data_IF_621677071713
#
_entry.id   IF_621677071713
#
_cell.length_a   1.000
_cell.length_b   1.000
_cell.length_c   1.000
_cell.angle_alpha   90.00
_cell.angle_beta   90.00
_cell.angle_gamma   90.00
#
_symmetry.space_group_name_H-M   'P 1'
#
loop_
_entity.id
_entity.type
_entity.pdbx_description
1 polymer ?
#
# COMPACT_ATOMS: atom_id res chain seq x y z
N UNK A 1 10.10 -20.38 1.04
CA UNK A 1 8.65 -20.54 1.01
C UNK A 1 8.19 -19.50 0.30
N UNK A 2 6.85 -20.18 -0.92
CA UNK A 2 6.72 -19.03 -1.64
C UNK A 2 5.40 -17.71 -1.18
N UNK A 3 5.99 -16.36 -0.46
CA UNK A 3 4.81 -15.70 -0.10
C UNK A 3 3.88 -15.38 -0.82
N UNK A 4 2.91 -15.27 -0.16
CA UNK A 4 1.45 -14.49 -0.42
C UNK A 4 1.18 -13.73 -1.05
N UNK A 5 1.11 -13.13 -2.63
CA UNK A 5 0.92 -11.61 -2.82
C UNK A 5 -0.12 -11.08 -2.82
N UNK A 6 -0.18 -10.19 -2.52
CA UNK A 6 -1.58 -9.10 -1.76
C UNK A 6 -1.56 -7.89 -2.37
N UNK A 7 -2.84 -7.71 -3.22
CA UNK A 7 -3.13 -5.89 -3.15
C UNK A 7 -3.80 -5.54 -2.32
N UNK A 8 -3.62 -4.35 -1.39
CA UNK A 8 -4.81 -3.58 -0.74
C UNK A 8 -5.70 -2.69 -1.11
N UNK A 9 -6.69 -3.15 -1.22
CA UNK A 9 -7.74 -2.72 -1.63
C UNK A 9 -8.54 -1.32 -0.37
N UNK A 10 -8.57 -0.26 -0.75
CA UNK A 10 -9.64 0.47 0.45
C UNK A 10 -9.09 2.20 0.33
N UNK A 11 -10.02 2.93 1.22
CA UNK A 11 -9.51 4.18 1.07
C UNK A 11 -9.77 4.90 2.39
N UNK A 12 -8.07 5.49 2.73
CA UNK A 12 -7.67 6.53 3.21
C UNK A 12 -7.83 6.53 4.87
N UNK A 13 -7.58 4.93 5.27
CA UNK A 13 -7.27 4.94 6.80
C UNK A 13 -6.99 3.19 7.46
N UNK A 14 -8.66 2.68 7.00
CA UNK A 14 -8.58 1.37 7.54
C UNK A 14 -7.01 0.14 6.80
N UNK A 15 -7.43 0.41 5.10
CA UNK A 15 -6.56 -0.14 4.41
C UNK A 15 -4.58 -0.20 5.32
N UNK A 16 -4.31 0.94 5.67
CA UNK A 16 -2.84 1.61 6.22
C UNK A 16 -3.06 0.99 7.87
N UNK A 17 -4.44 0.59 8.43
CA UNK A 17 -4.36 0.23 9.71
C UNK A 17 -4.02 -1.55 9.88
N UNK A 18 -5.10 -2.08 8.34
CA UNK A 18 -4.62 -3.73 8.07
C UNK A 18 -3.19 -3.65 7.97
N UNK A 19 -2.43 -3.01 6.90
CA UNK A 19 -1.36 -2.81 6.66
C UNK A 19 -0.54 -2.90 7.70
N UNK A 20 -0.35 -1.81 8.92
CA UNK A 20 0.26 -2.00 10.09
C UNK A 20 0.04 -3.41 11.04
N UNK A 21 -0.72 -3.69 10.88
CA UNK A 21 -1.42 -4.50 12.13
C UNK A 21 -1.05 -6.25 11.60
N UNK A 22 -1.18 -6.44 10.62
CA UNK A 22 -1.26 -7.81 9.80
C UNK A 22 0.05 -8.00 8.77
N UNK A 23 0.22 -7.37 8.14
CA UNK A 23 1.29 -7.18 7.40
C UNK A 23 2.63 -6.81 7.31
N UNK A 24 2.66 -5.82 8.26
CA UNK A 24 4.03 -4.99 8.29
C UNK A 24 5.02 -6.08 9.34
N UNK A 25 6.00 -6.21 8.02
CA UNK A 25 7.08 -7.32 9.03
C UNK A 25 6.91 -8.84 9.34
N UNK A 26 5.62 -9.33 8.37
CA UNK A 26 5.14 -10.53 7.87
C UNK A 26 5.81 -11.42 7.01
N UNK A 27 7.13 -11.89 6.99
CA UNK A 27 7.03 -12.57 5.89
C UNK A 27 6.81 -13.86 4.96
N UNK A 28 5.30 -14.16 5.80
CA UNK A 28 4.17 -14.68 5.06
C UNK A 28 3.88 -14.13 3.98
N UNK A 29 3.81 -12.60 3.48
CA UNK A 29 3.28 -12.08 2.64
C UNK A 29 3.99 -11.02 2.06
N UNK A 30 3.67 -10.85 0.87
CA UNK A 30 4.63 -9.14 0.10
C UNK A 30 2.89 -8.77 -0.52
N UNK A 31 3.09 -7.60 0.23
CA UNK A 31 1.83 -6.20 -0.35
C UNK A 31 2.53 -5.20 -1.17
N UNK A 32 1.88 -5.88 -2.53
CA UNK A 32 2.79 -5.25 -3.38
C UNK A 32 2.41 -4.26 -3.89
N UNK A 33 0.83 -3.54 -3.92
CA UNK A 33 0.57 -2.37 -3.63
C UNK A 33 -1.21 -1.87 -2.91
N UNK A 34 -1.07 -0.78 -2.74
CA UNK A 34 -2.65 -0.45 -2.27
C UNK A 34 -3.21 0.36 -3.24
N UNK A 35 -4.08 0.21 -3.99
CA UNK A 35 -5.09 1.17 -4.21
C UNK A 35 -5.46 2.27 -3.94
N UNK A 36 -6.07 3.42 -4.77
CA UNK A 36 -6.54 4.87 -4.50
C UNK A 36 -7.77 5.11 -5.46
N UNK A 37 -8.89 5.42 -4.76
CA UNK A 37 -10.19 5.75 -5.19
C UNK A 37 -10.14 7.12 -5.85
N UNK A 38 -10.71 7.54 -7.38
CA UNK A 38 -9.91 8.88 -7.80
C UNK A 38 -10.37 9.78 -6.99
N UNK A 39 -11.39 10.04 -6.05
CA UNK A 39 -11.38 11.87 -5.47
C UNK A 39 -10.96 11.15 -3.26
N UNK A 40 -9.97 10.63 -3.93
CA UNK A 40 -9.08 10.45 -2.21
C UNK A 40 -8.23 11.94 -1.95
N UNK A 41 -8.28 12.66 -1.40
CA UNK A 41 -7.55 13.95 -0.94
C UNK A 41 -6.47 13.41 0.16
N UNK A 42 -5.54 13.01 -0.23
CA UNK A 42 -4.49 12.66 0.93
C UNK A 42 -3.32 13.28 1.45
N UNK A 43 -3.83 15.33 1.03
CA UNK A 43 -2.99 16.00 1.57
C UNK A 43 -1.59 16.35 0.67
N UNK A 44 -1.57 15.68 -0.55
CA UNK A 44 -0.57 15.63 -1.43
C UNK A 44 -1.02 15.62 -2.95
N UNK A 45 0.11 16.99 -3.83
CA UNK A 45 0.00 17.35 -5.01
C UNK A 45 -0.01 16.68 -6.27
N UNK A 46 -0.06 17.15 -7.44
CA UNK A 46 -0.82 16.53 -8.78
C UNK A 46 0.26 15.52 -9.30
N UNK A 47 0.93 14.45 -8.84
CA UNK A 47 2.21 13.93 -9.19
C UNK A 47 1.84 12.30 -9.19
N UNK A 48 2.89 11.55 -9.92
CA UNK A 48 1.58 10.21 -10.03
C UNK A 48 2.89 9.29 -9.70
N UNK A 49 3.21 9.29 -8.42
CA UNK A 49 4.00 8.36 -7.52
C UNK A 49 3.43 7.97 -6.38
N UNK A 50 2.63 7.96 -5.89
CA UNK A 50 2.12 7.97 -4.53
C UNK A 50 2.39 6.81 -4.11
N UNK A 51 2.87 6.82 -2.78
CA UNK A 51 4.02 5.23 -1.74
C UNK A 51 3.70 5.81 -0.64
N UNK A 52 3.25 4.16 0.17
CA UNK A 52 3.15 3.82 1.37
C UNK A 52 4.70 4.31 2.02
N UNK A 53 4.73 5.55 2.79
CA UNK A 53 5.98 5.98 2.85
C UNK A 53 7.42 3.96 3.56
N UNK A 54 8.23 4.23 2.93
CA UNK A 54 9.33 3.08 3.65
C UNK A 54 9.57 3.66 4.86
N UNK A 55 9.91 4.64 5.71
CA UNK A 55 9.77 4.93 7.18
C UNK A 55 8.95 4.38 7.85
N UNK A 56 7.32 4.00 7.17
CA UNK A 56 5.92 3.72 8.07
C UNK A 56 6.01 1.98 7.58
N UNK A 57 6.49 1.54 5.97
CA UNK A 57 6.32 0.27 6.07
C UNK A 57 7.01 -1.04 6.33
N UNK A 58 7.83 -1.17 7.14
CA UNK A 58 8.81 -1.68 7.87
C UNK A 58 10.40 -2.09 6.64
N UNK A 59 10.95 -3.27 7.69
CA UNK A 59 12.32 -3.75 7.18
C UNK A 59 11.52 -4.53 5.89
N UNK A 60 10.97 -4.82 5.39
CA UNK A 60 10.19 -5.69 4.30
C UNK A 60 10.46 -4.91 3.33
N UNK A 61 10.28 -3.40 3.37
CA UNK A 61 9.66 -2.48 1.87
C UNK A 61 10.26 -1.15 2.57
N UNK A 62 12.25 -1.66 2.13
CA UNK A 62 13.18 -0.32 2.19
C UNK A 62 13.06 1.02 1.42
N UNK A 63 11.78 0.75 0.08
CA UNK A 63 11.49 1.57 -0.87
C UNK A 63 9.97 1.97 -0.61
N UNK A 64 9.08 1.52 0.06
CA UNK A 64 7.66 2.05 0.20
C UNK A 64 6.99 0.96 -0.04
N UNK A 65 6.05 1.00 -0.48
CA UNK A 65 4.96 0.23 -1.35
C UNK A 65 4.23 1.27 -1.98
N UNK A 66 3.75 0.62 -3.64
CA UNK A 66 3.62 1.79 -4.23
C UNK A 66 1.61 1.72 -4.24
N UNK A 67 1.34 2.86 -4.47
CA UNK A 67 -0.47 3.34 -4.35
C UNK A 67 -0.80 3.46 -5.55
N UNK A 68 -1.55 2.42 -6.05
CA UNK A 68 -1.78 2.68 -7.54
C UNK A 68 -3.55 3.27 -8.05
N UNK A 69 -3.64 3.43 -8.72
CA UNK A 69 -5.63 4.06 -9.13
C UNK A 69 -5.90 2.74 -8.71
N UNK A 70 -7.26 2.68 -8.50
CA UNK A 70 -8.12 1.52 -8.57
C UNK A 70 -8.62 0.75 -10.04
N UNK A 71 -8.30 1.63 -10.86
CA UNK A 71 -8.91 1.97 -12.21
C UNK A 71 -8.00 1.08 -13.27
N UNK A 72 -6.75 1.25 -12.39
CA UNK A 72 -5.73 -0.20 -13.27
C UNK A 72 -5.89 -1.83 -12.43
N UNK A 73 -6.87 -2.35 -12.06
CA UNK A 73 -7.22 -3.34 -11.73
C UNK A 73 -7.89 -4.01 -12.40
N UNK A 74 -8.93 -3.25 -13.46
CA UNK A 74 -9.64 -4.22 -15.06
C UNK A 74 -8.54 -4.34 -15.63
#
# INVERSE_FOLDING_TARGET
MIRKKVVIIGALGYDFHVFNTVFRDNEAYEVLAFTIAGEQNIGTTEEAERKYPSELAGKLYPNGIPMVSEEKLE
#
